data_IF_169036401424
#
_entry.id   IF_169036401424
#
_cell.length_a   1.000
_cell.length_b   1.000
_cell.length_c   1.000
_cell.angle_alpha   90.00
_cell.angle_beta   90.00
_cell.angle_gamma   90.00
#
_symmetry.space_group_name_H-M   'P 1'
#
loop_
_entity.id
_entity.type
_entity.pdbx_description
1 polymer ?
#
# COMPACT_ATOMS: atom_id res chain seq x y z
N UNK A 1 17.08 -5.16 0.53
CA UNK A 1 16.46 -6.00 -0.29
C UNK A 1 16.08 -4.88 -1.42
N UNK A 2 16.13 -5.01 -2.48
CA UNK A 2 15.76 -4.31 -3.36
C UNK A 2 14.24 -4.21 -3.13
N UNK A 3 13.62 -3.03 -3.49
CA UNK A 3 12.27 -2.90 -2.74
C UNK A 3 10.98 -2.92 -4.57
N UNK A 4 10.38 -4.20 -4.04
CA UNK A 4 9.37 -4.21 -4.92
C UNK A 4 8.22 -3.85 -4.75
N UNK A 5 7.43 -2.68 -5.09
CA UNK A 5 6.74 -1.97 -4.53
C UNK A 5 5.17 -2.20 -5.40
N UNK A 6 4.46 -2.42 -4.25
CA UNK A 6 2.87 -2.33 -4.46
C UNK A 6 1.73 -1.52 -4.19
N UNK A 7 0.74 -1.24 -4.21
CA UNK A 7 -0.32 -0.18 -3.45
C UNK A 7 -1.40 -0.75 -3.95
N UNK A 8 -2.78 -0.06 -2.95
CA UNK A 8 -3.91 -0.40 -3.42
C UNK A 8 -4.56 0.00 -4.70
N UNK A 9 -5.72 -1.31 -4.77
CA UNK A 9 -6.41 -0.30 -6.19
C UNK A 9 -7.56 1.04 -6.29
N UNK A 10 -7.25 1.63 -6.83
CA UNK A 10 -7.91 3.19 -7.29
C UNK A 10 -8.47 3.26 -8.11
N UNK A 11 -9.20 2.20 -8.31
CA UNK A 11 -9.70 2.41 -9.91
C UNK A 11 -9.02 2.96 -10.91
N UNK A 12 -9.47 3.43 -12.00
CA UNK A 12 -8.66 4.16 -12.94
C UNK A 12 -7.26 4.88 -12.40
N UNK A 13 -7.07 5.30 -11.99
CA UNK A 13 -6.26 5.66 -11.16
C UNK A 13 -4.70 4.57 -11.36
N UNK A 14 -5.12 3.37 -10.87
CA UNK A 14 -4.44 2.29 -11.02
C UNK A 14 -3.31 1.76 -12.15
N UNK A 15 -3.64 2.72 -13.14
CA UNK A 15 -3.28 2.56 -14.74
C UNK A 15 -1.94 3.40 -14.79
N UNK A 16 -2.78 4.59 -13.75
CA UNK A 16 -2.00 6.11 -13.82
C UNK A 16 -0.50 5.99 -13.13
N UNK A 17 -0.37 4.98 -11.73
CA UNK A 17 0.70 4.40 -10.83
C UNK A 17 1.18 3.88 -11.14
N UNK A 18 0.47 2.49 -12.42
CA UNK A 18 1.47 1.72 -12.21
C UNK A 18 2.81 2.02 -13.39
N UNK A 19 1.95 3.19 -14.22
CA UNK A 19 2.78 3.74 -15.32
C UNK A 19 3.85 4.18 -14.87
N UNK A 20 3.61 5.02 -13.53
CA UNK A 20 4.82 5.63 -13.20
C UNK A 20 5.60 4.98 -12.67
N UNK A 21 5.48 4.34 -11.54
CA UNK A 21 6.34 3.52 -11.35
C UNK A 21 7.36 3.04 -11.92
N UNK A 22 6.55 2.22 -13.03
CA UNK A 22 7.47 1.54 -14.65
C UNK A 22 8.16 2.71 -15.04
N UNK A 23 8.04 3.66 -15.43
CA UNK A 23 8.77 4.58 -16.00
C UNK A 23 10.00 5.45 -14.87
N UNK A 24 9.55 5.06 -13.53
CA UNK A 24 10.77 5.40 -12.82
C UNK A 24 11.63 4.61 -12.52
N UNK A 25 12.11 3.11 -13.40
CA UNK A 25 12.71 1.89 -13.22
C UNK A 25 12.39 0.94 -12.07
N UNK A 26 11.06 1.00 -11.43
CA UNK A 26 10.73 0.22 -10.03
C UNK A 26 10.01 -0.69 -10.52
N UNK A 27 10.36 -1.74 -9.65
CA UNK A 27 9.57 -3.08 -10.20
C UNK A 27 8.37 -3.27 -9.42
N UNK A 28 7.48 -3.17 -9.81
CA UNK A 28 6.04 -3.69 -9.17
C UNK A 28 5.06 -4.43 -9.31
N UNK A 29 4.41 -4.87 -8.45
CA UNK A 29 3.53 -5.55 -8.56
C UNK A 29 2.44 -4.89 -8.54
N UNK A 30 1.38 -5.08 -9.19
CA UNK A 30 0.11 -3.83 -9.50
C UNK A 30 -1.07 -4.71 -8.66
N UNK A 31 -2.06 -3.97 -7.93
CA UNK A 31 -3.20 -4.76 -7.11
C UNK A 31 -4.24 -5.58 -8.03
N UNK A 32 -4.80 -6.60 -7.68
CA UNK A 32 -5.25 -7.36 -8.45
C UNK A 32 -6.77 -6.52 -8.50
N UNK A 33 -8.08 -7.13 -8.81
CA UNK A 33 -9.31 -6.22 -8.72
C UNK A 33 -9.58 -6.94 -7.04
N UNK A 34 -10.03 -5.97 -6.95
CA UNK A 34 -10.99 -6.02 -5.31
C UNK A 34 -12.15 -6.93 -5.57
N UNK A 35 -12.27 -7.77 -4.50
CA UNK A 35 -13.41 -8.95 -4.30
C UNK A 35 -13.58 -8.99 -3.53
N UNK A 36 -14.68 -9.76 -3.27
CA UNK A 36 -15.31 -10.09 -2.02
C UNK A 36 -14.08 -10.37 -0.78
N UNK A 37 -13.63 -11.57 -1.32
CA UNK A 37 -12.68 -12.39 -1.07
C UNK A 37 -11.23 -11.62 -0.32
N UNK A 38 -10.89 -10.73 -1.18
CA UNK A 38 -9.61 -9.77 -0.62
C UNK A 38 -10.30 -8.41 0.29
N UNK A 39 -11.57 -8.28 0.45
CA UNK A 39 -12.12 -7.65 1.16
C UNK A 39 -12.12 -8.06 2.98
N UNK A 40 -12.33 -9.38 2.76
CA UNK A 40 -12.65 -10.36 3.59
C UNK A 40 -11.60 -10.57 4.35
N UNK A 41 -10.77 -11.27 3.39
CA UNK A 41 -9.41 -10.51 4.06
C UNK A 41 -8.62 -9.96 4.61
N UNK A 42 -8.96 -8.62 3.92
CA UNK A 42 -8.11 -7.41 4.76
C UNK A 42 -9.09 -7.18 5.86
N UNK A 43 -10.22 -7.50 6.07
CA UNK A 43 -10.98 -7.19 7.12
C UNK A 43 -10.74 -8.21 8.45
N UNK A 44 -10.37 -9.24 8.01
CA UNK A 44 -9.82 -9.91 9.31
C UNK A 44 -8.71 -9.43 10.45
N UNK A 45 -7.42 -8.86 9.60
CA UNK A 45 -6.24 -8.14 10.02
C UNK A 45 -6.58 -6.70 10.35
N UNK A 46 -7.56 -6.30 9.82
CA UNK A 46 -7.48 -4.68 10.01
C UNK A 46 -8.51 -4.48 11.57
N UNK A 47 -8.04 -3.35 12.55
CA UNK A 47 -8.60 -2.99 13.47
C UNK A 47 -10.17 -2.82 13.38
N UNK A 48 -11.19 -3.35 14.05
CA UNK A 48 -12.73 -3.41 13.99
C UNK A 48 -13.05 -1.99 13.85
N UNK A 49 -12.66 -1.00 14.71
CA UNK A 49 -13.02 0.48 14.64
C UNK A 49 -12.66 1.35 13.21
N UNK A 50 -11.61 1.05 12.32
CA UNK A 50 -11.23 1.78 11.61
C UNK A 50 -12.54 1.45 10.06
N UNK A 51 -12.58 2.55 9.50
CA UNK A 51 -13.55 2.48 8.67
C UNK A 51 -12.86 1.66 7.11
N UNK A 52 -14.15 1.32 6.38
CA UNK A 52 -13.88 0.05 5.07
C UNK A 52 -13.14 0.21 4.04
N UNK A 53 -12.06 1.32 4.05
CA UNK A 53 -11.49 1.36 2.61
C UNK A 53 -10.69 1.45 3.46
N UNK A 54 -9.63 1.16 5.05
CA UNK A 54 -8.50 0.58 5.54
C UNK A 54 -8.87 -0.50 5.31
N UNK A 55 -9.56 -1.32 5.08
CA UNK A 55 -10.17 -3.08 5.07
C UNK A 55 -9.66 -3.41 3.96
N UNK A 56 -10.15 -2.63 2.94
CA UNK A 56 -10.51 -3.07 1.45
C UNK A 56 -9.09 -2.79 1.17
N UNK A 57 -8.13 -1.64 1.20
CA UNK A 57 -6.18 -1.54 1.00
C UNK A 57 -5.71 -2.61 1.58
N UNK A 58 -5.77 -3.06 2.59
CA UNK A 58 -5.32 -3.98 3.35
C UNK A 58 -5.44 -5.24 2.77
N UNK A 59 -6.77 -5.76 1.97
CA UNK A 59 -7.12 -7.06 1.55
C UNK A 59 -6.44 -6.82 -0.27
N UNK A 60 -6.31 -5.50 -0.71
CA UNK A 60 -5.57 -5.50 -2.16
C UNK A 60 -4.13 -5.41 -2.18
N UNK A 61 -3.57 -5.46 -0.96
CA UNK A 61 -2.01 -5.73 -0.56
C UNK A 61 -1.75 -7.37 -0.31
N UNK A 62 -2.54 -7.79 0.06
CA UNK A 62 -2.49 -9.35 0.48
C UNK A 62 -2.09 -9.95 -0.82
N UNK A 63 -2.33 -10.40 -1.79
CA UNK A 63 -2.03 -11.07 -3.12
C UNK A 63 -0.79 -11.01 -3.56
N UNK A 64 -0.79 -9.39 -3.60
CA UNK A 64 0.80 -8.55 -3.75
C UNK A 64 1.80 -9.03 -3.16
N UNK A 65 1.48 -8.60 -1.71
CA UNK A 65 2.48 -9.34 -0.94
C UNK A 65 3.17 -11.07 -0.61
N UNK A 66 1.81 -12.07 -1.27
CA UNK A 66 2.17 -13.38 -1.55
C UNK A 66 2.88 -13.60 -2.94
N UNK A 67 3.03 -12.75 -3.59
CA UNK A 67 3.81 -12.70 -4.90
C UNK A 67 5.23 -12.00 -4.96
N UNK A 68 5.67 -11.69 -3.68
CA UNK A 68 6.93 -11.00 -3.34
C UNK A 68 7.20 -9.33 -3.13
N UNK A 69 5.74 -8.96 -3.44
CA UNK A 69 6.50 -7.42 -2.78
C UNK A 69 6.36 -6.89 -1.04
N UNK A 70 7.28 -6.25 -1.48
CA UNK A 70 8.18 -6.32 -0.16
C UNK A 70 7.65 -4.89 0.61
N UNK A 71 7.27 -4.21 -0.76
CA UNK A 71 7.18 -2.45 -0.26
C UNK A 71 5.40 -1.99 -0.53
N UNK A 72 4.88 -1.53 0.30
CA UNK A 72 3.70 -0.33 0.29
C UNK A 72 3.55 0.62 -0.10
N UNK A 73 3.66 0.96 -1.22
CA UNK A 73 3.02 2.28 -1.39
C UNK A 73 1.38 2.95 -1.38
N UNK A 74 1.87 4.00 -0.20
CA UNK A 74 0.45 4.73 0.32
C UNK A 74 0.32 6.06 0.40
N UNK A 75 -0.64 6.59 -0.24
CA UNK A 75 -1.05 8.29 0.02
C UNK A 75 -1.75 8.70 1.37
N UNK A 76 -1.21 9.19 2.18
CA UNK A 76 -1.81 9.90 3.54
C UNK A 76 -2.03 10.77 3.09
N UNK A 77 -3.74 11.29 3.93
CA UNK A 77 -4.50 12.46 3.59
C UNK A 77 -3.72 13.71 4.98
N UNK A 78 -2.45 14.22 4.79
CA UNK A 78 -1.87 15.05 5.88
C UNK A 78 -3.02 16.28 6.23
N UNK A 79 -3.35 16.66 5.37
CA UNK A 79 -4.27 18.18 5.75
C UNK A 79 -5.69 17.73 5.91
N UNK A 80 -5.81 16.51 6.23
CA UNK A 80 -7.45 15.73 5.48
C UNK A 80 -8.20 15.68 7.28
N UNK A 81 -9.29 15.84 7.31
CA UNK A 81 -9.89 15.81 8.77
C UNK A 81 -9.99 14.32 8.73
N UNK A 82 -10.25 13.47 7.66
CA UNK A 82 -10.49 12.10 7.78
C UNK A 82 -8.91 11.13 8.31
N UNK A 83 -9.57 9.60 8.40
CA UNK A 83 -8.67 8.10 8.98
C UNK A 83 -7.68 8.17 8.41
N UNK A 84 -8.06 8.47 6.97
CA UNK A 84 -6.57 8.04 5.87
C UNK A 84 -4.84 8.91 6.18
N UNK A 85 -4.94 9.52 7.06
CA UNK A 85 -3.96 10.32 7.76
C UNK A 85 -3.36 9.47 8.44
N UNK A 86 -4.07 8.27 8.90
CA UNK A 86 -3.11 7.38 9.38
C UNK A 86 -2.56 5.94 8.78
N UNK A 87 -2.98 5.89 8.09
CA UNK A 87 -3.65 4.22 6.66
C UNK A 87 -2.30 3.93 6.84
N UNK A 88 -1.25 4.74 6.57
CA UNK A 88 0.44 4.10 6.53
C UNK A 88 0.83 3.11 7.19
N UNK A 89 0.88 3.82 8.37
CA UNK A 89 1.31 3.63 9.87
C UNK A 89 0.13 2.73 10.41
N UNK A 90 -0.82 2.71 10.10
CA UNK A 90 -2.05 1.28 10.71
C UNK A 90 -1.69 0.16 9.99
N UNK A 91 -1.51 0.33 8.58
CA UNK A 91 -1.77 -0.78 8.11
C UNK A 91 -0.41 -1.25 7.34
N UNK A 92 0.78 -0.41 8.08
CA UNK A 92 2.47 -1.32 8.36
C UNK A 92 2.65 -2.34 9.60
N UNK A 93 1.58 -1.86 10.63
CA UNK A 93 1.54 -2.22 11.80
C UNK A 93 0.70 -3.64 11.85
N UNK A 94 -0.22 -3.28 11.11
CA UNK A 94 -0.63 -4.57 11.34
C UNK A 94 -0.28 -5.55 10.29
N UNK A 95 -0.26 -5.47 9.09
CA UNK A 95 0.89 -6.43 8.51
C UNK A 95 2.27 -7.03 8.97
N UNK A 96 2.75 -6.53 9.98
CA UNK A 96 3.93 -6.90 10.79
C UNK A 96 3.53 -8.12 11.79
N UNK A 97 2.05 -7.56 12.78
CA UNK A 97 1.73 -8.27 13.31
C UNK A 97 0.82 -9.70 12.63
N UNK A 98 0.39 -9.72 11.35
CA UNK A 98 -0.13 -10.75 10.67
C UNK A 98 0.92 -11.67 10.26
N UNK A 99 2.79 -11.07 10.30
CA UNK A 99 3.63 -12.00 9.64
C UNK A 99 4.48 -11.61 8.52
N UNK A 100 3.37 -10.32 7.77
CA UNK A 100 4.83 -9.76 7.09
C UNK A 100 5.36 -8.71 6.97
N UNK A 101 6.76 -8.87 6.68
CA UNK A 101 7.71 -7.89 6.65
C UNK A 101 7.67 -7.29 5.17
N UNK A 102 7.02 -5.96 5.88
CA UNK A 102 7.05 -5.09 4.74
C UNK A 102 7.02 -3.74 5.22
N UNK A 103 7.98 -2.74 3.92
CA UNK A 103 8.51 -1.39 4.57
C UNK A 103 7.37 -0.56 3.65
N UNK A 104 7.12 0.39 4.48
CA UNK A 104 6.11 1.59 3.82
C UNK A 104 6.84 2.78 3.03
N UNK A 105 6.02 2.98 2.20
CA UNK A 105 6.95 3.94 0.98
C UNK A 105 5.49 4.88 1.31
N UNK A 106 5.59 6.28 1.74
CA UNK A 106 4.58 7.25 1.62
C UNK A 106 5.20 8.92 1.07
N UNK A 107 4.42 9.07 0.48
CA UNK A 107 5.08 10.25 -0.56
C UNK A 107 4.61 11.11 1.41
N UNK A 108 4.88 11.68 2.27
CA UNK A 108 4.72 12.85 3.08
C UNK A 108 6.66 13.71 3.26
N UNK A 109 7.33 13.15 2.19
CA UNK A 109 8.34 13.73 1.96
C UNK A 109 8.28 14.45 0.56
N UNK A 110 9.17 15.57 0.53
CA UNK A 110 9.86 15.98 -0.26
C UNK A 110 10.20 15.23 -1.43
N UNK A 111 9.57 15.25 -3.21
CA UNK A 111 10.15 13.98 -4.18
C UNK A 111 11.53 13.90 -4.06
N UNK A 112 12.66 14.62 -3.22
CA UNK A 112 13.99 13.97 -3.08
C UNK A 112 14.18 12.80 -1.76
N UNK A 113 13.61 12.99 -0.90
CA UNK A 113 13.54 11.58 0.07
C UNK A 113 12.63 10.53 -0.30
N UNK A 114 11.61 10.41 -1.35
CA UNK A 114 11.21 9.56 -2.13
C UNK A 114 12.67 8.83 -2.78
N UNK A 115 13.22 9.53 -3.67
CA UNK A 115 14.16 9.22 -4.34
C UNK A 115 15.56 8.62 -3.72
N UNK A 116 15.64 9.03 -2.65
CA UNK A 116 16.42 8.33 -1.70
C UNK A 116 16.12 6.93 -0.92
N UNK A 117 15.18 7.20 -0.76
CA UNK A 117 14.23 5.60 -0.20
C UNK A 117 14.02 4.80 -0.77
N UNK A 118 13.99 5.07 -2.44
CA UNK A 118 13.88 4.40 -3.68
C UNK A 118 15.02 3.64 -4.35
N UNK A 119 16.17 4.66 -4.21
CA UNK A 119 17.65 4.29 -4.48
C UNK A 119 18.62 3.22 -4.21
N UNK A 120 18.38 2.87 -2.54
CA UNK A 120 18.90 1.63 -1.74
C UNK A 120 18.25 0.51 -2.04
#
# INVERSE_FOLDING_TARGET
MKPIITFARWGNYTIAFKTLFDQLGLEVIPPEKTNQKTIAEGAKIAPEMYCFPLKVTLGNYLPAIRKGANTIFMVQNIGGSCRQRYYGIIQEKVLKEAGYDINLLDFRVTPKAIYSTIKK
#
